data_IF_431538667379
#
_entry.id   IF_431538667379
#
_cell.length_a   1.000
_cell.length_b   1.000
_cell.length_c   1.000
_cell.angle_alpha   90.00
_cell.angle_beta   90.00
_cell.angle_gamma   90.00
#
_symmetry.space_group_name_H-M   'P 1'
#
loop_
_entity.id
_entity.type
_entity.pdbx_description
1 polymer ?
#
# COMPACT_ATOMS: atom_id res chain seq x y z
N UNK A 1 24.48 15.60 0.28
CA UNK A 1 23.67 15.18 1.59
C UNK A 1 22.34 14.76 1.20
N UNK A 2 22.05 13.35 0.80
CA UNK A 2 20.41 13.54 0.40
C UNK A 2 19.82 13.52 1.77
N UNK A 3 18.99 14.83 1.64
CA UNK A 3 17.88 14.76 2.50
C UNK A 3 16.62 13.40 2.71
N UNK A 4 17.01 12.41 3.30
CA UNK A 4 16.12 11.37 3.50
C UNK A 4 14.85 12.06 4.31
N UNK A 5 13.67 12.70 3.19
CA UNK A 5 12.45 13.02 3.29
C UNK A 5 11.93 11.48 4.16
N UNK A 6 11.66 11.80 5.13
CA UNK A 6 10.89 11.29 6.14
C UNK A 6 9.44 11.52 6.03
N UNK A 7 8.60 10.70 4.96
CA UNK A 7 7.29 10.84 4.63
C UNK A 7 6.56 10.58 5.93
N UNK A 8 6.00 11.64 6.50
CA UNK A 8 5.28 11.35 7.59
C UNK A 8 3.95 11.15 6.87
N UNK A 9 3.56 10.01 7.64
CA UNK A 9 2.02 9.09 7.45
C UNK A 9 1.34 10.17 7.44
N UNK A 10 0.24 10.47 6.36
CA UNK A 10 -0.59 11.69 6.04
C UNK A 10 -1.96 10.73 7.49
N UNK A 11 -2.55 11.21 8.08
CA UNK A 11 -3.89 10.93 8.81
C UNK A 11 -4.62 9.76 7.95
N UNK A 12 -5.36 8.87 8.05
CA UNK A 12 -6.05 8.44 7.30
C UNK A 12 -7.42 8.74 7.24
N UNK A 13 -8.21 9.42 6.35
CA UNK A 13 -9.23 9.98 5.89
C UNK A 13 -10.51 8.61 5.74
N UNK A 14 -11.85 9.49 5.60
CA UNK A 14 -12.98 8.93 5.45
C UNK A 14 -12.89 7.81 3.91
N UNK A 15 -12.22 9.03 2.50
CA UNK A 15 -12.04 8.29 1.43
C UNK A 15 -10.78 7.40 1.78
N UNK A 16 -9.77 7.61 2.33
CA UNK A 16 -8.71 6.37 2.48
C UNK A 16 -10.17 4.88 3.46
N UNK A 17 -10.88 5.22 4.17
CA UNK A 17 -11.61 3.96 4.89
C UNK A 17 -11.98 2.97 3.88
N UNK A 18 -12.94 3.99 2.80
CA UNK A 18 -13.66 3.51 1.55
C UNK A 18 -12.57 2.86 0.75
N UNK A 19 -11.55 3.31 0.37
CA UNK A 19 -10.58 2.31 -0.45
C UNK A 19 -9.72 1.23 0.20
N UNK A 20 -9.54 1.25 1.17
CA UNK A 20 -9.02 0.08 2.30
C UNK A 20 -10.49 -0.97 2.30
N UNK A 21 -11.59 -0.69 2.69
CA UNK A 21 -12.61 -1.75 2.76
C UNK A 21 -12.41 -2.42 1.30
N UNK A 22 -12.64 -1.48 0.23
CA UNK A 22 -12.93 -1.73 -1.09
C UNK A 22 -11.51 -3.02 -1.65
N UNK A 23 -10.18 -2.84 -0.94
CA UNK A 23 -9.19 -3.60 -1.17
C UNK A 23 -9.18 -4.43 -0.50
N UNK A 24 -9.82 -4.22 0.80
CA UNK A 24 -9.79 -5.92 1.58
C UNK A 24 -11.06 -6.61 1.07
N UNK A 25 -12.14 -6.24 0.52
CA UNK A 25 -13.19 -6.63 -0.65
C UNK A 25 -12.87 -7.72 -1.51
N UNK A 26 -11.97 -7.47 -2.32
CA UNK A 26 -11.22 -7.49 -3.45
C UNK A 26 -10.70 -9.29 -2.99
N UNK A 27 -10.55 -9.52 -1.85
CA UNK A 27 -9.84 -11.27 -1.20
C UNK A 27 -11.26 -11.87 -1.69
N UNK A 28 -12.11 -11.77 -2.38
CA UNK A 28 -13.13 -12.81 -2.80
C UNK A 28 -13.86 -11.77 -3.90
N UNK A 29 -14.61 -12.19 -5.09
CA UNK A 29 -15.66 -12.12 -5.80
C UNK A 29 -17.14 -12.76 -5.48
N UNK A 30 -16.87 -13.65 -4.67
CA UNK A 30 -18.10 -14.68 -4.27
C UNK A 30 -18.86 -14.12 -2.78
N UNK A 31 -18.51 -14.04 -1.79
CA UNK A 31 -18.72 -12.55 -0.99
C UNK A 31 -18.38 -11.96 -0.38
N UNK A 32 -18.80 -11.46 0.43
CA UNK A 32 -18.40 -10.59 1.48
C UNK A 32 -17.37 -10.57 2.17
N UNK A 33 -16.05 -9.81 2.47
CA UNK A 33 -14.97 -10.59 3.20
C UNK A 33 -15.09 -9.60 4.67
N UNK A 34 -15.02 -7.84 4.40
CA UNK A 34 -15.45 -7.44 5.26
C UNK A 34 -16.11 -7.36 6.38
N UNK A 35 -16.51 -8.03 7.54
CA UNK A 35 -17.79 -7.73 8.28
C UNK A 35 -18.11 -6.23 8.90
N UNK A 36 -16.95 -5.76 9.76
CA UNK A 36 -16.77 -4.61 9.74
C UNK A 36 -15.71 -3.75 9.79
N UNK A 37 -15.73 -2.09 9.47
CA UNK A 37 -14.62 -1.88 8.83
C UNK A 37 -14.93 -0.52 9.98
N UNK A 38 -13.59 0.67 11.02
CA UNK A 38 -14.39 1.42 11.78
C UNK A 38 -12.97 2.24 11.48
N UNK A 39 -12.90 3.54 10.96
CA UNK A 39 -12.17 4.78 11.37
C UNK A 39 -11.52 4.88 12.86
N UNK A 40 -10.49 5.25 12.63
CA UNK A 40 -10.39 5.72 14.82
C UNK A 40 -9.18 6.42 14.19
N UNK A 41 -8.92 7.49 15.81
CA UNK A 41 -7.83 8.71 15.28
C UNK A 41 -6.38 8.04 14.74
N UNK A 42 -5.67 6.87 15.14
CA UNK A 42 -4.59 6.53 14.14
C UNK A 42 -4.60 5.51 13.33
N UNK A 43 -5.97 5.49 12.52
CA UNK A 43 -5.87 4.71 10.98
C UNK A 43 -7.15 3.78 11.43
N UNK A 44 -7.35 2.79 10.44
CA UNK A 44 -8.50 1.93 10.36
C UNK A 44 -8.40 0.64 11.29
N UNK A 45 -9.40 0.14 11.63
CA UNK A 45 -9.57 -1.28 11.97
C UNK A 45 -10.74 -2.33 10.69
N UNK A 46 -10.17 -3.23 10.33
CA UNK A 46 -11.42 -4.19 9.77
C UNK A 46 -11.31 -5.57 10.23
N UNK A 47 -12.45 -5.87 10.63
CA UNK A 47 -13.00 -7.17 11.09
C UNK A 47 -13.43 -8.05 9.29
N UNK A 48 -12.75 -9.11 9.44
CA UNK A 48 -12.54 -9.77 8.24
C UNK A 48 -13.06 -11.08 8.33
N UNK A 49 -13.56 -11.84 7.21
CA UNK A 49 -13.56 -13.74 7.91
C UNK A 49 -12.25 -14.00 7.66
N UNK A 50 -12.05 -14.48 8.56
CA UNK A 50 -10.80 -15.49 8.74
C UNK A 50 -9.88 -16.54 8.00
N UNK A 51 -10.82 -16.72 6.70
CA UNK A 51 -10.17 -17.66 5.69
C UNK A 51 -9.42 -16.33 4.71
N UNK A 52 -10.10 -15.42 4.82
CA UNK A 52 -9.77 -14.12 4.02
C UNK A 52 -8.41 -13.48 4.68
N UNK A 53 -8.43 -13.24 6.00
CA UNK A 53 -7.48 -12.44 6.38
C UNK A 53 -5.96 -12.04 5.60
N UNK A 54 -5.36 -13.10 5.44
CA UNK A 54 -4.28 -13.07 4.63
C UNK A 54 -4.18 -12.39 3.40
N UNK A 55 -5.08 -12.90 2.46
CA UNK A 55 -5.45 -12.13 1.17
C UNK A 55 -5.94 -10.71 1.16
N UNK A 56 -6.66 -10.36 1.94
CA UNK A 56 -7.07 -9.47 2.59
C UNK A 56 -5.99 -7.63 2.85
N UNK A 57 -5.21 -8.56 4.07
CA UNK A 57 -4.30 -8.09 4.44
C UNK A 57 -3.23 -7.73 3.32
N UNK A 58 -2.72 -8.74 2.00
CA UNK A 58 -1.84 -8.71 0.75
C UNK A 58 -2.33 -7.28 0.04
N UNK A 59 -3.63 -7.42 -0.58
CA UNK A 59 -4.51 -6.60 -1.04
C UNK A 59 -4.27 -4.92 -0.68
N UNK A 60 -4.47 -5.00 0.67
CA UNK A 60 -4.58 -3.84 1.40
C UNK A 60 -2.57 -2.70 1.01
N UNK A 61 -2.19 -4.02 1.54
CA UNK A 61 -0.79 -3.37 1.47
C UNK A 61 -0.87 -3.53 0.11
N UNK A 62 -1.02 -3.64 -1.06
CA UNK A 62 -0.78 -3.62 -2.37
C UNK A 62 -1.46 -2.04 -2.42
N UNK A 63 -2.32 -1.84 -2.25
CA UNK A 63 -3.06 -0.65 -2.74
C UNK A 63 -2.48 0.74 -1.45
N UNK A 64 -1.11 0.68 -1.25
CA UNK A 64 -0.30 1.49 -0.37
C UNK A 64 -0.67 1.36 0.67
N UNK A 65 -1.44 1.17 2.18
CA UNK A 65 -1.75 1.35 3.21
C UNK A 65 -0.40 0.41 4.05
N UNK A 66 -0.17 0.69 5.27
CA UNK A 66 0.61 0.31 6.36
C UNK A 66 -0.80 -0.55 6.84
N UNK A 67 -0.63 -1.86 6.87
CA UNK A 67 -1.14 -3.31 7.19
C UNK A 67 -0.62 -4.16 8.24
N UNK A 68 -1.46 -4.29 9.24
CA UNK A 68 -0.97 -5.83 9.93
C UNK A 68 -2.07 -6.08 10.75
N UNK A 69 -1.71 -7.76 11.25
CA UNK A 69 -2.89 -8.26 11.52
C UNK A 69 -2.98 -8.57 12.93
N UNK A 70 -3.48 -8.53 13.75
CA UNK A 70 -3.84 -7.77 15.30
C UNK A 70 -4.82 -8.90 15.94
N UNK A 71 -4.80 -9.63 16.58
CA UNK A 71 -6.42 -10.54 16.89
C UNK A 71 -7.30 -10.91 15.82
N UNK A 72 -6.78 -11.53 15.10
CA UNK A 72 -7.76 -11.44 13.68
C UNK A 72 -8.18 -10.28 13.12
N UNK A 73 -7.53 -9.69 13.22
CA UNK A 73 -8.44 -8.12 12.98
C UNK A 73 -6.93 -7.26 11.71
N UNK A 74 -7.61 -6.61 10.54
CA UNK A 74 -6.41 -5.90 9.85
C UNK A 74 -6.82 -4.53 10.95
N UNK A 75 -5.38 -3.89 10.69
CA UNK A 75 -4.95 -3.14 11.62
C UNK A 75 -4.15 -1.80 10.91
N UNK A 76 -4.65 -0.57 10.10
CA UNK A 76 -4.26 -0.12 9.12
C UNK A 76 -3.86 1.28 9.96
N UNK A 77 -2.59 1.86 9.78
CA UNK A 77 -1.83 2.75 10.51
C UNK A 77 -1.14 4.03 9.94
N UNK A 78 -1.43 3.87 8.56
CA UNK A 78 -1.16 4.91 7.48
C UNK A 78 -1.54 4.84 5.73
N UNK A 79 -1.72 5.64 5.06
CA UNK A 79 -1.36 5.86 3.98
C UNK A 79 -0.14 6.08 3.48
N UNK A 80 0.71 5.36 2.37
CA UNK A 80 1.89 5.51 2.34
C UNK A 80 1.54 6.47 0.86
N UNK A 81 2.21 7.94 0.93
CA UNK A 81 1.95 8.52 -0.19
C UNK A 81 2.10 8.18 -1.60
N UNK A 82 0.90 7.68 -1.79
CA UNK A 82 0.79 6.84 -3.46
C UNK A 82 1.58 7.99 -4.21
N UNK A 83 1.76 9.14 -4.52
CA UNK A 83 2.45 10.40 -5.09
C UNK A 83 3.86 9.81 -4.61
N UNK A 84 4.59 9.60 -3.54
CA UNK A 84 5.59 9.43 -2.90
C UNK A 84 6.17 7.89 -3.60
N UNK A 85 5.50 7.22 -3.15
CA UNK A 85 5.52 6.05 -4.06
C UNK A 85 6.29 5.95 -5.44
N UNK A 86 5.45 6.46 -6.40
CA UNK A 86 4.84 6.36 -7.66
C UNK A 86 6.17 7.44 -8.01
N UNK A 87 6.51 8.30 -7.28
CA UNK A 87 8.05 8.99 -7.63
C UNK A 87 9.05 8.30 -7.45
N UNK A 88 9.20 7.74 -6.19
CA UNK A 88 10.34 6.92 -6.23
C UNK A 88 10.55 5.67 -6.80
N UNK A 89 9.67 5.22 -7.78
CA UNK A 89 9.42 3.84 -8.22
C UNK A 89 9.40 4.71 -9.72
N UNK A 90 9.37 5.64 -10.33
CA UNK A 90 9.73 6.15 -11.53
C UNK A 90 10.86 7.00 -11.36
N UNK A 91 11.41 7.50 -10.19
CA UNK A 91 13.15 7.55 -9.87
C UNK A 91 14.23 5.93 -10.24
N UNK A 92 13.94 5.40 -9.60
CA UNK A 92 14.15 3.68 -9.84
C UNK A 92 14.70 3.56 -11.53
N UNK A 93 13.27 3.59 -11.66
CA UNK A 93 12.69 2.84 -13.62
C UNK A 93 13.84 4.15 -14.37
N UNK A 94 13.62 4.96 -14.21
CA UNK A 94 14.87 6.38 -14.36
C UNK A 94 16.64 5.85 -14.73
N UNK A 95 16.58 5.70 -13.35
CA UNK A 95 18.04 5.19 -13.03
C UNK A 95 18.27 3.59 -13.63
N UNK A 96 17.69 2.53 -13.88
CA UNK A 96 18.03 1.32 -14.52
C UNK A 96 18.04 1.64 -16.19
N UNK A 97 16.95 2.82 -16.76
CA UNK A 97 17.18 3.01 -18.18
C UNK A 97 18.21 3.63 -18.10
N UNK A 98 19.00 4.40 -17.88
CA UNK A 98 20.41 5.20 -17.68
C UNK A 98 21.46 4.06 -17.37
N UNK A 99 21.45 3.57 -16.59
CA UNK A 99 22.17 2.09 -16.79
C UNK A 99 22.25 1.58 -18.26
N UNK A 100 21.34 1.06 -18.29
CA UNK A 100 21.14 0.33 -19.45
C UNK A 100 21.41 1.00 -21.32
N UNK A 101 21.24 2.20 -21.19
CA UNK A 101 21.36 3.39 -21.89
C UNK A 101 23.59 3.12 -22.06
N UNK A 102 23.64 3.32 -20.94
CA UNK A 102 25.09 3.53 -21.00
C UNK A 102 25.84 1.72 -21.34
N UNK A 103 25.61 0.92 -20.87
CA UNK A 103 26.11 -0.53 -21.35
C UNK A 103 25.83 -0.53 -23.20
N UNK A 104 24.81 -0.19 -23.27
CA UNK A 104 24.48 -0.41 -24.47
C UNK A 104 25.50 0.95 -25.24
N UNK A 105 25.64 1.79 -25.04
CA UNK A 105 26.68 2.64 -25.87
C UNK A 105 28.15 2.55 -25.60
N UNK A 106 28.47 1.06 -24.68
CA UNK A 106 29.72 0.90 -24.99
C UNK A 106 30.09 -0.79 -25.37
N UNK A 107 28.46 -1.04 -25.43
CA UNK A 107 28.75 -2.20 -26.26
C UNK A 107 28.83 -2.03 -27.85
N UNK A 108 28.29 -0.71 -28.17
CA UNK A 108 28.53 -0.41 -29.71
C UNK A 108 29.54 0.72 -30.21
N UNK A 109 31.11 0.84 -29.19
CA UNK A 109 32.05 0.94 -29.73
C UNK A 109 33.36 0.14 -29.42
#
# INVERSE_FOLDING_TARGET
MSETTLTRPTPITDEDLADIKAAAEMASTARRVVLMARLCRSGVILHVHGFHIGEARDLVAAAGYTVRVVQERLVVTGAIDRLALLVAERDRLTAEIAALQAETAVAAR
#
